data_IF_885483662359
#
_entry.id   IF_885483662359
#
_cell.length_a   1.000
_cell.length_b   1.000
_cell.length_c   1.000
_cell.angle_alpha   90.00
_cell.angle_beta   90.00
_cell.angle_gamma   90.00
#
_symmetry.space_group_name_H-M   'P 1'
#
loop_
_entity.id
_entity.type
_entity.pdbx_description
1 polymer ?
#
# COMPACT_ATOMS: atom_id res chain seq x y z
N UNK A 1 -21.62 -14.78 3.05
CA UNK A 1 -20.93 -14.04 2.27
C UNK A 1 -18.77 -14.27 2.60
N UNK A 2 -18.93 -13.64 3.92
CA UNK A 2 -17.72 -13.83 4.84
C UNK A 2 -17.21 -14.84 4.91
N UNK A 3 -17.70 -16.38 5.20
CA UNK A 3 -17.29 -17.71 5.38
C UNK A 3 -16.36 -17.67 3.70
N UNK A 4 -17.49 -17.51 2.94
CA UNK A 4 -16.96 -18.18 1.55
C UNK A 4 -15.34 -17.16 1.10
N UNK A 5 -15.74 -15.90 1.53
CA UNK A 5 -14.02 -15.03 1.16
C UNK A 5 -12.64 -15.63 1.83
N UNK A 6 -13.42 -15.79 3.47
CA UNK A 6 -12.45 -16.54 4.19
C UNK A 6 -11.93 -18.13 3.91
N UNK A 7 -12.88 -18.31 3.39
CA UNK A 7 -12.57 -20.01 2.84
C UNK A 7 -11.17 -20.12 1.86
N UNK A 8 -11.79 -18.83 1.01
CA UNK A 8 -11.03 -18.53 -0.37
C UNK A 8 -9.56 -18.14 -0.02
N UNK A 9 -9.57 -17.18 1.39
CA UNK A 9 -7.73 -17.30 1.63
C UNK A 9 -7.30 -18.38 2.49
N UNK A 10 -7.96 -18.85 2.71
CA UNK A 10 -7.28 -20.21 3.78
C UNK A 10 -6.12 -20.79 2.93
N UNK A 11 -7.14 -21.12 1.54
CA UNK A 11 -6.56 -22.13 0.63
C UNK A 11 -4.94 -21.53 0.39
N UNK A 12 -4.82 -20.31 0.61
CA UNK A 12 -3.24 -19.61 0.38
C UNK A 12 -2.27 -19.91 2.11
N UNK A 13 -2.85 -20.34 2.29
CA UNK A 13 -1.86 -20.84 3.51
C UNK A 13 -1.62 -22.27 4.06
N UNK A 14 -2.19 -22.95 2.94
CA UNK A 14 -2.01 -24.37 3.02
C UNK A 14 -1.18 -25.41 2.82
N UNK A 15 0.07 -24.72 2.11
CA UNK A 15 1.19 -24.67 1.91
C UNK A 15 2.58 -24.17 2.79
N UNK A 16 1.87 -23.06 3.40
CA UNK A 16 3.06 -22.35 4.41
C UNK A 16 2.80 -22.67 6.24
N UNK A 17 4.30 -23.09 6.04
CA UNK A 17 4.38 -23.64 7.21
C UNK A 17 4.03 -22.20 8.55
N UNK A 18 3.46 -23.25 9.68
CA UNK A 18 2.83 -22.69 10.78
C UNK A 18 4.21 -21.82 11.36
N UNK A 19 4.18 -20.61 11.13
CA UNK A 19 5.19 -19.89 11.91
C UNK A 19 4.85 -19.79 13.64
N UNK A 20 6.18 -19.87 14.22
CA UNK A 20 6.04 -19.68 15.98
C UNK A 20 5.32 -18.54 15.84
N UNK A 21 4.65 -18.74 17.45
CA UNK A 21 4.25 -17.48 17.91
C UNK A 21 5.49 -16.32 18.03
N UNK A 22 5.30 -15.22 17.18
CA UNK A 22 6.55 -14.04 17.06
C UNK A 22 5.95 -13.62 18.26
N UNK A 23 7.51 -12.81 18.94
CA UNK A 23 7.85 -12.28 20.53
C UNK A 23 6.63 -10.99 20.74
N UNK A 24 5.93 -11.44 21.69
CA UNK A 24 4.70 -9.94 22.10
C UNK A 24 5.15 -8.76 21.86
N UNK A 25 4.52 -7.76 21.09
CA UNK A 25 4.70 -6.03 21.51
C UNK A 25 6.04 -5.93 22.33
N UNK A 26 6.69 -5.19 21.95
CA UNK A 26 7.83 -4.24 22.49
C UNK A 26 6.99 -2.74 22.67
N UNK A 27 6.42 -2.77 24.07
CA UNK A 27 6.60 -0.96 24.72
C UNK A 27 7.16 -0.05 24.06
N UNK A 28 8.11 -0.05 22.68
CA UNK A 28 8.60 1.57 22.41
C UNK A 28 7.12 2.60 22.45
N UNK A 29 7.30 3.74 23.16
CA UNK A 29 6.82 4.97 22.62
C UNK A 29 6.72 5.28 21.27
N UNK A 30 5.61 4.93 20.61
CA UNK A 30 5.28 5.52 19.37
C UNK A 30 4.03 6.53 19.81
N UNK A 31 4.32 8.07 19.29
CA UNK A 31 3.35 9.02 18.63
C UNK A 31 2.46 8.82 17.85
N UNK A 32 1.28 9.14 17.89
CA UNK A 32 0.40 8.61 16.78
C UNK A 32 -0.16 10.15 16.91
N UNK A 33 -0.08 11.46 15.49
CA UNK A 33 -0.89 11.99 15.84
C UNK A 33 -2.18 11.91 14.43
N UNK A 34 -3.45 12.02 14.37
CA UNK A 34 -4.39 12.24 13.46
C UNK A 34 -5.38 13.18 13.55
N UNK A 35 -6.35 13.25 12.80
CA UNK A 35 -7.57 13.89 12.63
C UNK A 35 -8.38 13.38 11.25
N UNK A 36 -9.54 13.09 11.18
CA UNK A 36 -10.23 13.38 10.10
C UNK A 36 -11.40 14.31 10.15
N UNK A 37 -11.42 15.13 8.55
CA UNK A 37 -12.38 15.84 8.47
C UNK A 37 -13.07 16.18 7.49
N UNK A 38 -13.84 16.21 7.13
CA UNK A 38 -15.27 16.45 6.16
C UNK A 38 -14.80 17.64 4.83
N UNK A 39 -13.77 18.64 5.41
CA UNK A 39 -12.81 19.85 4.72
C UNK A 39 -11.59 19.30 4.14
N UNK A 40 -10.97 20.19 3.54
CA UNK A 40 -9.60 19.73 3.21
C UNK A 40 -8.71 20.65 4.20
N UNK A 41 -7.95 20.06 4.82
CA UNK A 41 -7.12 20.92 6.30
C UNK A 41 -5.97 20.95 5.42
N UNK A 42 -4.83 21.78 5.57
CA UNK A 42 -4.00 21.92 5.13
C UNK A 42 -2.52 20.70 6.13
N UNK A 43 -1.67 20.67 5.48
CA UNK A 43 -0.80 19.58 5.50
C UNK A 43 0.21 19.86 6.92
N UNK A 44 0.58 21.29 7.37
CA UNK A 44 1.02 21.87 8.38
C UNK A 44 0.58 21.22 10.14
N UNK A 45 -0.84 20.89 9.80
CA UNK A 45 -1.58 20.75 11.03
C UNK A 45 -1.79 18.92 11.35
N UNK A 46 -0.41 18.02 10.70
CA UNK A 46 -0.48 17.14 10.76
C UNK A 46 1.38 17.04 11.01
N UNK A 47 1.98 17.99 10.14
CA UNK A 47 3.67 18.41 10.05
C UNK A 47 4.20 18.90 11.71
N UNK A 48 3.81 19.97 12.02
CA UNK A 48 3.88 20.72 13.22
C UNK A 48 3.86 19.59 14.39
N UNK A 49 3.03 18.97 14.59
CA UNK A 49 2.56 17.81 15.64
C UNK A 49 3.66 16.67 15.67
N UNK A 50 3.84 16.14 14.19
CA UNK A 50 4.86 15.29 13.99
C UNK A 50 5.84 15.34 14.64
N UNK A 51 6.46 16.68 14.29
CA UNK A 51 7.89 17.51 14.98
C UNK A 51 7.77 17.05 16.42
N UNK A 52 6.73 17.54 17.35
CA UNK A 52 6.75 17.36 18.65
C UNK A 52 6.86 15.99 19.06
N UNK A 53 6.32 14.88 18.02
CA UNK A 53 6.34 13.05 18.88
C UNK A 53 7.85 12.50 18.35
N UNK A 54 9.39 13.70 17.95
CA UNK A 54 10.76 13.09 18.39
C UNK A 54 10.87 12.72 19.75
N UNK A 55 10.70 13.30 20.69
CA UNK A 55 10.94 12.78 22.28
C UNK A 55 10.15 11.58 22.42
N UNK A 56 9.03 10.79 21.67
CA UNK A 56 8.31 9.65 21.90
C UNK A 56 9.05 8.46 21.10
N UNK A 57 9.55 8.51 20.05
CA UNK A 57 9.95 7.78 19.02
C UNK A 57 11.76 7.12 19.00
N UNK A 58 12.23 6.72 18.30
CA UNK A 58 13.41 5.94 18.70
C UNK A 58 14.47 6.05 17.66
N UNK A 59 13.76 7.63 17.16
CA UNK A 59 14.72 7.39 15.49
C UNK A 59 14.33 7.05 14.37
N UNK A 60 14.08 5.68 13.94
CA UNK A 60 14.03 4.74 12.90
C UNK A 60 13.02 4.95 12.20
N UNK A 61 12.03 6.01 12.29
CA UNK A 61 11.24 6.20 11.21
C UNK A 61 10.10 6.99 11.56
N UNK A 62 9.46 7.53 10.99
CA UNK A 62 7.65 8.45 11.30
C UNK A 62 7.06 8.45 9.80
N UNK A 63 6.00 8.10 10.06
CA UNK A 63 4.78 7.98 8.41
C UNK A 63 3.71 9.11 8.46
N UNK A 64 3.48 9.43 7.42
CA UNK A 64 2.02 10.06 7.47
C UNK A 64 0.97 9.28 6.28
N UNK A 65 -0.08 8.69 7.04
CA UNK A 65 -1.02 8.09 6.50
C UNK A 65 -2.38 9.30 6.34
N UNK A 66 -2.53 9.61 4.96
CA UNK A 66 -3.26 11.36 4.93
C UNK A 66 -4.18 10.25 3.53
N UNK A 67 -5.48 10.73 4.25
CA UNK A 67 -6.62 10.28 2.95
C UNK A 67 -7.13 11.38 2.32
N UNK A 68 -8.05 11.48 1.14
CA UNK A 68 -8.73 12.43 0.64
C UNK A 68 -7.62 12.30 -0.74
N UNK A 69 -6.98 11.53 -1.61
CA UNK A 69 -5.88 11.81 -3.09
C UNK A 69 -6.39 12.87 -3.80
N UNK A 70 -5.95 13.27 -4.58
CA UNK A 70 -6.39 14.34 -5.81
C UNK A 70 -5.80 13.48 -7.29
N UNK A 71 -6.73 13.41 -8.06
CA UNK A 71 -6.73 12.53 -9.26
C UNK A 71 -5.70 13.73 -10.37
N UNK A 72 -5.58 14.94 -10.09
CA UNK A 72 -4.61 15.97 -10.75
C UNK A 72 -3.36 15.58 -9.85
N UNK A 73 -2.77 15.46 -8.88
CA UNK A 73 -1.82 15.36 -7.96
C UNK A 73 -1.22 14.05 -8.44
N UNK A 74 -2.02 12.97 -8.55
CA UNK A 74 -1.96 11.78 -9.09
C UNK A 74 -1.62 11.24 -10.28
N UNK A 75 -2.03 12.64 -10.87
CA UNK A 75 -1.74 12.89 -12.71
C UNK A 75 -2.51 11.90 -13.08
N UNK A 76 -3.69 11.52 -12.52
CA UNK A 76 -4.58 10.13 -13.50
C UNK A 76 -6.05 11.36 -13.63
N UNK A 77 -6.95 9.94 -14.08
CA UNK A 77 -8.28 10.76 -14.42
C UNK A 77 -9.34 10.39 -13.19
N UNK A 78 -9.80 11.07 -12.27
CA UNK A 78 -11.12 10.86 -11.46
C UNK A 78 -11.67 9.43 -11.32
N UNK A 79 -12.01 9.09 -12.78
CA UNK A 79 -12.65 7.55 -12.87
C UNK A 79 -11.28 6.53 -12.37
N UNK A 80 -9.80 6.63 -12.79
CA UNK A 80 -9.00 6.07 -12.78
C UNK A 80 -8.81 6.31 -11.08
N UNK A 81 -8.90 6.91 -9.98
CA UNK A 81 -8.79 7.03 -8.81
C UNK A 81 -10.07 7.14 -8.06
N UNK A 82 -11.43 7.06 -8.49
CA UNK A 82 -11.93 5.94 -7.99
C UNK A 82 -12.33 4.61 -8.30
N UNK A 83 -11.87 4.17 -9.54
CA UNK A 83 -12.26 2.32 -10.02
C UNK A 83 -10.81 2.16 -9.83
N UNK A 84 -9.88 1.99 -9.74
CA UNK A 84 -8.80 1.20 -9.63
C UNK A 84 -8.09 1.14 -8.15
N UNK A 85 -6.98 0.24 -7.89
CA UNK A 85 -6.81 -0.16 -6.86
C UNK A 85 -5.42 0.82 -6.98
N UNK A 86 -5.03 1.39 -5.93
CA UNK A 86 -3.59 2.04 -5.70
C UNK A 86 -2.88 1.02 -5.07
N UNK A 87 -1.68 0.23 -5.65
CA UNK A 87 -0.89 -0.89 -5.19
C UNK A 87 0.51 0.36 -5.33
N UNK A 88 0.95 0.00 -3.96
CA UNK A 88 2.45 0.23 -3.31
C UNK A 88 3.46 -0.61 -3.17
N UNK A 89 4.37 -0.45 -4.18
CA UNK A 89 5.65 -1.70 -4.11
C UNK A 89 7.16 -0.74 -3.72
N UNK A 90 7.52 -1.36 -2.36
CA UNK A 90 8.62 -1.06 -1.88
C UNK A 90 9.51 -2.04 -2.06
N UNK A 91 10.50 -1.59 -3.13
CA UNK A 91 11.52 -2.45 -3.76
C UNK A 91 12.94 -2.56 -2.83
N UNK A 92 13.23 -3.63 -2.06
CA UNK A 92 15.11 -3.44 -1.42
C UNK A 92 16.23 -3.18 -2.70
N UNK A 93 15.51 -4.39 -3.48
CA UNK A 93 16.50 -4.52 -5.11
C UNK A 93 15.62 -3.55 -6.03
N UNK A 94 16.22 -2.53 -6.44
CA UNK A 94 15.41 -1.91 -8.20
C UNK A 94 15.64 -2.47 -9.21
N UNK A 95 16.44 -3.55 -9.41
CA UNK A 95 16.59 -4.87 -10.59
C UNK A 95 15.18 -5.43 -10.40
N UNK A 96 15.05 -5.65 -9.10
CA UNK A 96 13.69 -6.86 -9.53
C UNK A 96 12.60 -6.50 -9.96
N UNK A 97 12.30 -4.78 -9.75
CA UNK A 97 11.20 -4.45 -10.77
C UNK A 97 10.38 -5.43 -11.61
N UNK A 98 11.33 -5.37 -12.62
CA UNK A 98 10.15 -6.22 -14.05
C UNK A 98 9.95 -8.07 -13.53
N UNK A 99 10.87 -8.36 -12.27
CA UNK A 99 10.33 -10.04 -12.17
C UNK A 99 9.34 -9.55 -11.26
N UNK A 100 9.24 -8.38 -10.35
CA UNK A 100 7.54 -8.46 -9.50
C UNK A 100 6.70 -8.19 -10.62
N UNK A 101 6.61 -7.17 -11.58
CA UNK A 101 5.52 -7.15 -12.52
C UNK A 101 5.40 -7.98 -13.17
N UNK A 102 5.83 -9.17 -14.06
CA UNK A 102 6.00 -10.03 -14.94
C UNK A 102 5.15 -11.09 -14.08
N UNK A 103 5.83 -11.38 -12.67
CA UNK A 103 5.09 -12.59 -12.04
C UNK A 103 4.02 -12.42 -11.00
N UNK A 104 3.69 -11.08 -10.80
CA UNK A 104 2.53 -10.68 -9.11
C UNK A 104 1.82 -9.77 -10.16
N UNK A 105 2.20 -8.84 -11.27
CA UNK A 105 1.02 -8.11 -11.52
C UNK A 105 0.41 -8.21 -12.73
N UNK A 106 1.30 -7.87 -13.68
CA UNK A 106 0.84 -8.30 -14.83
C UNK A 106 -0.06 -9.88 -15.19
N UNK A 107 0.18 -10.63 -15.40
CA UNK A 107 -0.91 -11.91 -15.60
C UNK A 107 -2.50 -11.43 -14.84
N UNK A 108 -2.15 -11.13 -13.79
CA UNK A 108 -3.45 -11.15 -12.99
C UNK A 108 -4.00 -9.51 -12.94
N UNK A 109 -3.79 -8.45 -13.42
CA UNK A 109 -3.99 -7.18 -13.31
C UNK A 109 -3.76 -6.41 -14.71
N UNK A 110 -4.71 -5.46 -14.94
CA UNK A 110 -4.82 -4.31 -15.76
C UNK A 110 -3.81 -3.07 -14.82
N UNK A 111 -2.65 -2.76 -15.78
CA UNK A 111 -2.03 -1.33 -15.22
C UNK A 111 -2.12 0.06 -15.95
N UNK A 112 -3.49 1.06 -15.64
CA UNK A 112 -3.86 2.02 -15.93
C UNK A 112 -2.63 3.10 -15.64
N UNK A 113 -1.92 3.13 -14.63
CA UNK A 113 -0.62 3.92 -14.54
C UNK A 113 0.26 3.01 -13.66
N UNK A 114 1.15 3.01 -14.17
CA UNK A 114 2.91 2.82 -13.05
C UNK A 114 3.72 3.94 -13.22
N UNK A 115 4.00 4.63 -11.87
CA UNK A 115 5.37 6.02 -11.78
C UNK A 115 6.10 5.13 -10.40
N UNK A 116 7.04 5.91 -10.43
CA UNK A 116 7.92 5.93 -9.50
C UNK A 116 7.81 7.20 -8.54
N UNK A 117 7.45 6.65 -7.00
CA UNK A 117 7.18 7.66 -5.97
C UNK A 117 8.15 9.04 -5.65
N UNK A 118 7.86 9.66 -6.01
CA UNK A 118 8.81 11.25 -5.50
C UNK A 118 9.52 10.93 -4.34
N UNK A 119 10.92 11.05 -4.28
CA UNK A 119 11.71 10.89 -3.21
C UNK A 119 12.87 11.86 -3.17
N UNK A 120 13.02 12.85 -2.66
CA UNK A 120 14.67 13.90 -2.64
C UNK A 120 16.09 12.86 -3.62
N UNK A 121 16.54 14.16 -4.40
CA UNK A 121 17.49 13.37 -4.88
C UNK A 121 18.70 12.77 -4.65
N UNK A 122 19.10 13.13 -3.32
CA UNK A 122 20.49 12.37 -2.02
C UNK A 122 19.43 11.97 -1.33
N UNK A 123 19.63 10.88 -0.47
CA UNK A 123 18.88 10.15 0.29
C UNK A 123 20.15 10.68 1.55
N UNK A 124 21.39 10.86 1.33
CA UNK A 124 22.28 11.25 2.27
C UNK A 124 22.07 13.07 2.68
N UNK A 125 21.19 13.91 2.18
CA UNK A 125 20.91 15.14 2.17
C UNK A 125 19.81 15.02 4.03
N UNK A 126 19.42 14.27 4.02
CA UNK A 126 18.61 14.06 5.29
C UNK A 126 19.12 13.32 6.85
N UNK A 127 19.33 14.52 7.35
CA UNK A 127 20.17 13.63 8.68
C UNK A 127 19.55 12.60 9.20
N UNK A 128 20.18 12.04 9.73
CA UNK A 128 20.03 11.00 10.75
C UNK A 128 19.54 9.77 9.60
N UNK A 129 19.61 10.25 8.19
CA UNK A 129 19.47 8.94 7.32
C UNK A 129 20.82 7.73 7.33
N UNK A 130 20.28 7.15 7.53
CA UNK A 130 21.94 6.20 7.18
C UNK A 130 22.30 5.12 6.41
N UNK A 131 20.83 4.82 5.77
CA UNK A 131 20.51 3.57 4.90
C UNK A 131 19.75 4.15 3.98
N UNK A 132 19.51 4.41 2.46
CA UNK A 132 19.66 3.99 1.47
C UNK A 132 17.35 3.71 1.70
N UNK A 133 16.48 4.14 2.01
CA UNK A 133 15.69 4.08 1.68
C UNK A 133 14.93 3.03 0.31
N UNK A 134 14.32 1.96 0.39
CA UNK A 134 14.00 1.37 -1.02
C UNK A 134 13.19 2.04 -2.25
N UNK A 135 12.76 2.01 -3.10
CA UNK A 135 12.36 2.27 -4.80
C UNK A 135 10.78 2.06 -4.20
N UNK A 136 10.11 3.10 -4.27
CA UNK A 136 8.71 2.87 -3.99
C UNK A 136 7.91 2.80 -5.47
N UNK A 137 7.30 1.89 -6.06
CA UNK A 137 6.04 2.37 -7.22
C UNK A 137 4.88 1.65 -6.96
N UNK A 138 4.18 2.67 -7.68
CA UNK A 138 2.84 3.36 -7.41
C UNK A 138 2.51 2.69 -8.94
N UNK A 139 1.25 1.89 -8.69
CA UNK A 139 0.34 1.31 -9.51
C UNK A 139 -1.44 1.74 -9.28
N UNK A 140 -2.00 2.45 -10.36
CA UNK A 140 -3.11 2.34 -10.42
C UNK A 140 -3.39 0.93 -11.30
N UNK A 141 -4.86 0.27 -10.64
CA UNK A 141 -4.62 -1.08 -11.27
C UNK A 141 -6.17 -1.50 -11.14
N UNK A 142 -6.42 -2.29 -11.90
CA UNK A 142 -7.81 -3.38 -12.04
C UNK A 142 -7.70 -4.84 -12.06
N UNK A 143 -8.41 -5.58 -11.42
CA UNK A 143 -8.00 -6.75 -12.16
C UNK A 143 -8.78 -7.43 -13.00
N UNK A 144 -8.16 -7.92 -13.58
CA UNK A 144 -8.45 -8.79 -15.12
C UNK A 144 -9.78 -9.46 -15.17
N UNK A 145 -10.50 -9.05 -15.71
CA UNK A 145 -12.17 -9.35 -15.84
C UNK A 145 -12.11 -10.87 -15.59
N UNK A 146 -11.70 -11.50 -16.78
CA UNK A 146 -11.57 -13.10 -17.13
C UNK A 146 -10.52 -13.71 -15.77
N UNK A 147 -10.05 -13.29 -15.06
CA UNK A 147 -8.86 -13.69 -13.52
C UNK A 147 -10.12 -13.75 -13.03
N UNK A 148 -10.47 -12.21 -12.52
CA UNK A 148 -11.78 -12.37 -11.65
C UNK A 148 -12.93 -13.32 -11.75
N UNK A 149 -13.56 -13.66 -12.83
CA UNK A 149 -14.39 -14.77 -13.29
C UNK A 149 -13.63 -15.83 -12.93
N UNK A 150 -12.92 -16.17 -13.18
CA UNK A 150 -12.14 -17.74 -12.71
C UNK A 150 -12.21 -17.65 -10.96
N UNK A 151 -11.82 -16.58 -10.37
CA UNK A 151 -11.59 -16.63 -8.98
C UNK A 151 -13.47 -16.56 -8.28
N UNK A 152 -14.42 -16.33 -8.48
CA UNK A 152 -15.54 -16.57 -8.48
C UNK A 152 -15.68 -18.01 -8.57
N UNK A 153 -15.56 -18.56 -9.83
CA UNK A 153 -16.29 -19.87 -10.34
C UNK A 153 -15.53 -20.73 -9.33
N UNK A 154 -14.06 -20.24 -9.25
CA UNK A 154 -13.54 -21.53 -8.53
C UNK A 154 -13.73 -21.55 -6.66
N UNK A 155 -14.63 -20.53 -6.35
CA UNK A 155 -14.38 -20.46 -4.83
C UNK A 155 -16.31 -19.87 -4.82
N UNK A 156 -17.56 -20.52 -5.60
CA UNK A 156 -18.30 -20.08 -5.86
C UNK A 156 -19.01 -18.89 -5.22
N UNK A 157 -18.67 -18.17 -5.63
CA UNK A 157 -18.95 -16.06 -5.18
C UNK A 157 -20.03 -15.49 -6.33
N UNK A 158 -20.49 -16.36 -7.16
CA UNK A 158 -21.83 -15.76 -7.90
C UNK A 158 -22.76 -15.05 -7.16
N UNK A 159 -23.27 -15.08 -6.39
CA UNK A 159 -24.26 -14.18 -5.71
C UNK A 159 -23.11 -13.05 -4.77
N UNK A 160 -21.71 -12.56 -5.17
CA UNK A 160 -21.55 -11.38 -5.06
C UNK A 160 -21.55 -10.56 -6.18
N UNK A 161 -22.01 -8.97 -6.26
CA UNK A 161 -21.83 -8.04 -6.78
C UNK A 161 -20.23 -7.72 -7.10
N UNK A 162 -19.77 -7.80 -8.30
CA UNK A 162 -18.62 -7.45 -8.95
C UNK A 162 -18.10 -5.49 -9.04
N UNK A 163 -17.30 -4.87 -8.30
CA UNK A 163 -17.09 -4.02 -8.10
C UNK A 163 -16.87 -3.49 -9.53
N UNK A 164 -17.94 -2.12 -10.31
CA UNK A 164 -17.75 -1.68 -11.95
C UNK A 164 -15.97 -1.30 -11.69
#
# INVERSE_FOLDING_TARGET
>A
MIEKILHSRKKLLKDLPLLPPIKGEEEGGCGVTGFACNIQVSGRHIFEPSIQMHNRGNGKGGGIAAVGLSAGQLGVSQEILEQDYLLQIALLDADARQEVENGCILPFLDVHKAEKVQTVEDFRDIEGLETKPPDVWRYFVRVKPDVLKDFIEKNHLQDIETRK
#
